data_IF_132380524516
#
_entry.id   IF_132380524516
#
_cell.length_a   1.000
_cell.length_b   1.000
_cell.length_c   1.000
_cell.angle_alpha   90.00
_cell.angle_beta   90.00
_cell.angle_gamma   90.00
#
_symmetry.space_group_name_H-M   'P 1'
#
loop_
_entity.id
_entity.type
_entity.pdbx_description
1 polymer ?
#
# COMPACT_ATOMS: atom_id res chain seq x y z
N UNK A 1 -8.57 -4.63 12.31
CA UNK A 1 -7.05 -3.83 13.04
C UNK A 1 -5.66 -3.12 12.06
N UNK A 2 -5.39 -2.09 11.63
CA UNK A 2 -4.58 -1.56 11.06
C UNK A 2 -3.00 -2.10 11.43
N UNK A 3 -2.25 -2.33 10.85
CA UNK A 3 -0.75 -2.82 11.02
C UNK A 3 0.10 -2.00 11.46
N UNK A 4 0.65 -2.16 12.78
CA UNK A 4 1.61 -1.00 13.34
C UNK A 4 2.99 -0.64 12.44
N UNK A 5 3.33 0.65 12.52
CA UNK A 5 4.18 1.35 11.56
C UNK A 5 5.31 0.45 11.95
N UNK A 6 5.58 -0.62 12.70
CA UNK A 6 7.15 -1.60 13.29
C UNK A 6 6.93 -2.24 11.91
N UNK A 7 6.02 -3.33 12.36
CA UNK A 7 5.81 -4.32 11.50
C UNK A 7 5.50 -4.08 9.68
N UNK A 8 5.40 -2.72 10.01
CA UNK A 8 5.01 -2.27 8.37
C UNK A 8 7.03 -2.31 7.91
N UNK A 9 7.73 -1.49 8.51
CA UNK A 9 9.01 -1.25 8.51
C UNK A 9 9.46 -2.52 7.84
N UNK A 10 9.29 -3.52 9.35
CA UNK A 10 9.85 -5.10 8.96
C UNK A 10 9.43 -5.29 7.80
N UNK A 11 8.55 -5.49 7.21
CA UNK A 11 8.25 -6.26 5.97
C UNK A 11 8.73 -5.58 4.69
N UNK A 12 8.93 -3.79 4.46
CA UNK A 12 9.71 -3.37 3.71
C UNK A 12 11.44 -3.75 3.99
N UNK A 13 11.91 -4.08 4.55
CA UNK A 13 13.05 -4.16 4.56
C UNK A 13 13.23 -5.97 4.25
N UNK A 14 12.32 -6.92 4.90
CA UNK A 14 12.25 -8.48 4.56
C UNK A 14 11.46 -8.63 3.02
N UNK A 15 11.06 -7.41 2.15
CA UNK A 15 10.96 -7.60 0.55
C UNK A 15 11.99 -6.90 -0.28
N UNK A 16 12.92 -6.17 0.44
CA UNK A 16 14.16 -5.54 -0.38
C UNK A 16 14.80 -5.99 -0.09
N UNK A 17 15.38 -7.11 1.23
CA UNK A 17 16.46 -7.97 1.46
C UNK A 17 16.55 -9.23 0.47
N UNK A 18 14.80 -9.57 0.03
CA UNK A 18 14.56 -10.93 -0.80
C UNK A 18 14.61 -10.38 -2.18
N UNK A 19 14.92 -9.35 -2.75
CA UNK A 19 14.67 -9.04 -4.46
C UNK A 19 12.92 -8.70 -4.33
N UNK A 20 12.55 -8.82 -3.96
CA UNK A 20 10.96 -8.68 -3.80
C UNK A 20 10.56 -7.25 -4.46
N UNK A 21 9.73 -6.91 -5.71
CA UNK A 21 9.72 -5.40 -6.36
C UNK A 21 8.82 -4.73 -5.59
N UNK A 22 9.17 -3.41 -5.44
CA UNK A 22 8.50 -2.78 -4.50
C UNK A 22 8.06 -1.18 -5.49
N UNK A 23 7.05 -1.24 -4.97
CA UNK A 23 6.51 0.56 -5.73
C UNK A 23 6.09 1.35 -4.80
N UNK A 24 5.97 2.91 -4.73
CA UNK A 24 5.58 3.67 -3.28
C UNK A 24 4.31 4.14 -4.37
N UNK A 25 3.33 4.37 -3.32
CA UNK A 25 2.50 5.56 -3.93
C UNK A 25 1.95 6.42 -2.23
N UNK A 26 1.55 7.28 -2.41
CA UNK A 26 0.74 7.86 -1.02
C UNK A 26 -0.52 7.90 -0.60
N UNK A 27 -0.50 7.43 0.50
CA UNK A 27 -1.82 7.52 1.49
C UNK A 27 -2.46 8.94 0.98
N UNK A 28 -3.73 8.45 0.83
CA UNK A 28 -5.06 9.34 0.27
C UNK A 28 -5.50 10.29 1.80
N UNK A 29 -4.97 9.88 2.97
CA UNK A 29 -5.88 10.45 3.88
C UNK A 29 -4.39 11.48 4.38
N UNK A 30 -3.07 11.02 5.18
CA UNK A 30 -1.91 11.83 5.25
C UNK A 30 -0.65 12.15 4.45
N UNK A 31 -0.99 11.91 3.61
CA UNK A 31 -0.16 11.99 2.32
C UNK A 31 1.13 11.60 1.82
N UNK A 32 1.49 11.12 2.93
CA UNK A 32 2.99 9.95 3.50
C UNK A 32 3.08 8.78 2.16
N UNK A 33 4.22 8.64 2.28
CA UNK A 33 4.77 7.14 1.38
C UNK A 33 4.60 6.01 1.92
N UNK A 34 3.58 5.05 0.85
CA UNK A 34 4.10 3.98 1.35
C UNK A 34 4.28 2.66 -0.03
N UNK A 35 4.94 2.07 0.39
CA UNK A 35 5.69 0.81 -0.17
C UNK A 35 4.78 -0.14 -0.53
N UNK A 36 4.30 -0.79 -1.79
CA UNK A 36 3.55 -2.16 -1.74
C UNK A 36 4.13 -2.88 -2.53
N UNK A 37 4.36 -4.30 -2.71
CA UNK A 37 4.56 -5.13 -3.52
C UNK A 37 4.22 -4.65 -5.19
N UNK A 38 4.80 -4.91 -6.13
CA UNK A 38 3.93 -4.80 -7.49
C UNK A 38 3.35 -6.20 -7.60
N UNK A 39 2.05 -5.86 -8.87
CA UNK A 39 1.72 -7.14 -9.42
C UNK A 39 2.43 -7.51 -10.66
N UNK A 40 1.98 -8.84 -11.10
CA UNK A 40 2.37 -9.16 -12.41
C UNK A 40 1.41 -8.17 -13.66
N UNK A 41 2.70 -7.96 -14.00
CA UNK A 41 2.04 -6.77 -15.89
C UNK A 41 0.78 -7.07 -16.30
N UNK A 42 0.87 -8.44 -16.16
CA UNK A 42 -1.39 -8.69 -16.60
C UNK A 42 -2.14 -9.06 -15.71
N UNK A 43 -1.92 -8.33 -14.75
CA UNK A 43 -2.75 -8.54 -13.21
C UNK A 43 -3.05 -7.48 -12.72
N UNK A 44 -4.23 -7.06 -11.98
CA UNK A 44 -4.52 -6.23 -11.49
C UNK A 44 -5.00 -6.65 -9.88
N UNK A 45 -4.15 -6.31 -9.06
CA UNK A 45 -4.21 -6.44 -7.34
C UNK A 45 -4.65 -5.44 -6.82
N UNK A 46 -5.88 -5.81 -6.06
CA UNK A 46 -6.84 -4.76 -5.56
C UNK A 46 -6.84 -5.23 -3.75
N UNK A 47 -6.62 -4.67 -3.41
CA UNK A 47 -7.14 -4.38 -1.56
C UNK A 47 -7.53 -3.19 -0.81
N UNK A 48 -8.17 -3.59 -0.01
CA UNK A 48 -7.90 -2.90 1.64
C UNK A 48 -7.28 -2.75 2.00
N UNK A 49 -6.10 -1.28 2.34
CA UNK A 49 -5.51 -0.87 2.59
C UNK A 49 -5.55 0.28 3.43
N UNK A 50 -4.85 -0.51 5.07
CA UNK A 50 -4.75 0.83 6.42
C UNK A 50 -3.28 1.71 5.77
N UNK A 51 -3.02 2.92 6.11
CA UNK A 51 -1.90 3.44 6.12
C UNK A 51 -1.41 2.96 7.53
N UNK A 52 0.00 2.87 7.24
CA UNK A 52 0.50 2.49 8.68
C UNK A 52 0.94 3.40 9.65
N UNK A 53 0.52 4.83 8.64
CA UNK A 53 1.32 6.31 9.18
C UNK A 53 0.03 6.82 10.51
N UNK A 54 -0.94 6.83 9.43
CA UNK A 54 -2.26 7.58 10.20
C UNK A 54 -3.43 6.46 10.26
N UNK A 55 -3.48 5.30 9.97
CA UNK A 55 -4.81 4.50 10.11
C UNK A 55 -5.81 4.47 9.16
N UNK A 56 -5.58 6.04 8.49
CA UNK A 56 -6.57 5.64 7.55
C UNK A 56 -6.80 4.55 6.74
N UNK A 57 -8.12 3.68 6.43
CA UNK A 57 -8.36 2.53 5.43
C UNK A 57 -9.01 3.34 3.95
N UNK A 58 -8.10 2.84 2.94
CA UNK A 58 -8.40 2.86 1.47
C UNK A 58 -8.56 2.24 1.03
N UNK A 59 -9.10 2.10 -0.80
CA UNK A 59 -8.75 1.21 -1.48
C UNK A 59 -7.69 1.61 -2.21
N UNK A 60 -6.92 0.10 -2.30
CA UNK A 60 -5.83 0.10 -3.43
C UNK A 60 -5.86 -0.11 -4.66
N UNK A 61 -5.55 -0.37 -6.34
CA UNK A 61 -5.24 -1.22 -7.10
C UNK A 61 -3.72 -0.82 -7.81
N UNK A 62 -3.08 -2.36 -7.51
CA UNK A 62 -2.05 -2.33 -8.31
C UNK A 62 -1.54 -2.65 -9.92
N UNK A 63 -1.10 -2.17 -10.80
CA UNK A 63 -0.89 -2.66 -11.77
C UNK A 63 0.79 -2.75 -12.24
N UNK A 64 1.22 -3.35 -12.04
CA UNK A 64 3.22 -3.77 -12.36
C UNK A 64 3.12 -2.50 -11.25
N UNK A 65 4.15 -1.63 -11.72
CA UNK A 65 4.73 -0.80 -10.73
C UNK A 65 3.83 0.48 -10.46
N UNK A 66 2.16 0.63 -11.41
CA UNK A 66 1.18 1.36 -10.71
C UNK A 66 0.74 1.11 -10.07
N UNK A 67 0.11 2.53 -9.23
CA UNK A 67 -0.52 1.91 -7.65
C UNK A 67 -1.84 3.28 -7.77
N UNK A 68 -2.82 2.75 -7.91
CA UNK A 68 -3.74 3.93 -7.75
C UNK A 68 -4.37 3.87 -6.41
N UNK A 69 -4.77 4.36 -5.63
CA UNK A 69 -5.08 4.52 -4.19
C UNK A 69 -6.43 6.02 -4.24
N UNK A 70 -7.51 5.44 -3.71
CA UNK A 70 -8.64 6.20 -3.20
C UNK A 70 -9.17 6.18 -2.12
N UNK A 71 -9.54 7.14 -1.56
CA UNK A 71 -10.21 7.26 -0.25
C UNK A 71 -11.27 6.49 0.12
N UNK A 72 -11.87 5.24 1.21
CA UNK A 72 -12.98 4.72 0.82
C UNK A 72 -13.66 5.96 1.76
N UNK A 73 -14.61 6.92 0.49
CA UNK A 73 -16.24 7.70 1.45
C UNK A 73 -16.85 6.90 1.23
N UNK A 74 -17.29 6.77 2.75
CA UNK A 74 -18.41 6.21 3.18
C UNK A 74 -19.71 7.43 3.00
N UNK A 75 -20.17 7.61 1.76
CA UNK A 75 -21.38 8.34 1.61
C UNK A 75 -22.59 7.46 2.93
N UNK A 76 -22.10 8.38 3.88
CA UNK A 76 -23.45 8.13 4.93
C UNK A 76 -25.00 9.15 4.31
#
# INVERSE_FOLDING_TARGET
MCIKAEKYIEWVKHCQCHGVPLTTYKCPGCGEQIMTQCSPEKEIRDSLTCCPWCSAVFFKQVKGAKVKASAVIQNQ
#
